data_IF_361365281325
#
_entry.id   IF_361365281325
#
_cell.length_a   1.000
_cell.length_b   1.000
_cell.length_c   1.000
_cell.angle_alpha   90.00
_cell.angle_beta   90.00
_cell.angle_gamma   90.00
#
_symmetry.space_group_name_H-M   'P 1'
#
loop_
_entity.id
_entity.type
_entity.pdbx_description
1 polymer ?
#
# COMPACT_ATOMS: atom_id res chain seq x y z
N UNK A 1 -3.09 -4.56 33.63
CA UNK A 1 -3.25 -4.47 31.56
C UNK A 1 -3.13 -2.60 31.87
N UNK A 2 -1.92 -2.21 31.12
CA UNK A 2 -1.28 -0.61 30.48
C UNK A 2 -1.07 -0.48 29.34
N UNK A 3 -1.18 0.62 28.76
CA UNK A 3 -0.90 0.67 27.26
C UNK A 3 0.73 0.69 26.98
N UNK A 4 1.46 0.38 27.76
CA UNK A 4 3.07 0.00 27.46
C UNK A 4 2.90 -1.14 27.05
N UNK A 5 2.35 -2.06 27.83
CA UNK A 5 2.18 -3.66 27.09
C UNK A 5 1.33 -3.78 25.86
N UNK A 6 0.60 -2.72 25.74
CA UNK A 6 -0.03 -3.28 24.33
C UNK A 6 1.02 -2.58 23.21
N UNK A 7 1.88 -2.09 23.74
CA UNK A 7 2.38 -1.22 22.81
C UNK A 7 3.92 -2.32 22.39
N UNK A 8 4.21 -2.84 23.12
CA UNK A 8 5.52 -4.08 23.13
C UNK A 8 4.71 -5.15 22.64
N UNK A 9 3.34 -5.81 22.54
CA UNK A 9 2.62 -6.61 21.60
C UNK A 9 2.65 -6.02 20.20
N UNK A 10 2.65 -4.86 20.24
CA UNK A 10 2.53 -4.73 18.78
C UNK A 10 4.05 -4.65 18.20
N UNK A 11 4.97 -3.98 19.08
CA UNK A 11 6.96 -3.97 18.44
C UNK A 11 6.97 -5.20 18.03
N UNK A 12 6.64 -6.38 19.08
CA UNK A 12 6.99 -7.65 18.93
C UNK A 12 6.52 -7.93 17.45
N UNK A 13 5.28 -8.34 16.75
CA UNK A 13 4.54 -8.53 16.37
C UNK A 13 5.76 -7.87 14.67
N UNK A 14 5.61 -6.58 14.85
CA UNK A 14 5.93 -5.88 13.66
C UNK A 14 7.48 -5.77 13.31
N UNK A 15 8.21 -6.17 14.28
CA UNK A 15 9.65 -6.76 14.16
C UNK A 15 10.09 -8.12 14.52
N UNK A 16 8.94 -8.56 13.59
CA UNK A 16 9.20 -10.40 13.45
C UNK A 16 9.80 -10.76 14.24
N UNK A 17 8.82 -11.28 15.92
CA UNK A 17 8.57 -11.71 16.95
C UNK A 17 10.30 -11.66 17.37
N UNK A 18 11.30 -10.87 17.54
CA UNK A 18 12.00 -10.27 17.90
C UNK A 18 11.93 -9.44 18.64
N UNK A 19 12.14 -9.72 20.04
CA UNK A 19 12.36 -9.27 21.31
C UNK A 19 13.30 -8.03 21.49
N UNK A 20 14.79 -8.07 20.25
CA UNK A 20 15.30 -7.42 20.42
C UNK A 20 14.81 -6.33 19.95
N UNK A 21 14.78 -6.73 18.57
CA UNK A 21 14.40 -5.20 17.37
C UNK A 21 13.38 -4.77 18.51
N UNK A 22 12.47 -5.51 18.48
CA UNK A 22 11.01 -4.70 19.06
C UNK A 22 11.66 -3.51 20.34
N UNK A 23 12.37 -4.39 20.94
CA UNK A 23 13.06 -3.33 22.82
C UNK A 23 14.02 -1.69 21.89
N UNK A 24 14.30 -2.29 20.64
CA UNK A 24 15.28 -1.09 19.94
C UNK A 24 14.18 -0.12 19.88
N UNK A 25 13.34 -0.50 18.83
CA UNK A 25 12.16 0.26 18.69
C UNK A 25 11.36 1.15 19.49
N UNK A 26 11.28 0.20 20.66
CA UNK A 26 10.80 1.33 21.38
C UNK A 26 11.53 1.58 22.41
N UNK A 27 12.61 2.12 22.13
CA UNK A 27 14.01 2.78 23.30
C UNK A 27 13.47 2.03 24.65
N UNK A 28 13.84 1.13 24.95
CA UNK A 28 13.90 0.44 25.99
C UNK A 28 14.91 -1.07 25.67
N UNK A 29 14.95 -2.16 27.15
CA UNK A 29 15.57 -3.03 27.55
C UNK A 29 14.80 -4.70 27.16
N UNK A 30 15.55 -5.31 26.38
CA UNK A 30 14.88 -6.62 26.10
C UNK A 30 13.79 -7.15 27.03
N UNK A 31 14.58 -6.99 28.19
CA UNK A 31 14.09 -7.61 29.77
C UNK A 31 12.96 -7.41 30.06
N UNK A 32 12.52 -5.54 30.03
CA UNK A 32 11.38 -4.90 30.10
C UNK A 32 10.37 -5.14 29.34
N UNK A 33 10.60 -5.76 27.99
CA UNK A 33 9.50 -5.68 26.71
C UNK A 33 9.18 -7.27 26.98
N UNK A 34 9.82 -8.38 27.16
CA UNK A 34 9.74 -9.84 27.89
C UNK A 34 8.74 -9.75 29.05
N UNK A 35 9.25 -9.04 30.29
CA UNK A 35 8.40 -9.12 31.52
C UNK A 35 6.98 -8.72 31.28
N UNK A 36 7.17 -7.07 30.79
CA UNK A 36 5.77 -6.33 30.17
C UNK A 36 4.75 -7.02 29.39
N UNK A 37 5.20 -8.31 28.52
CA UNK A 37 4.71 -9.17 27.87
C UNK A 37 3.83 -10.20 28.40
N UNK A 38 4.69 -10.98 29.42
CA UNK A 38 4.83 -12.15 30.46
C UNK A 38 3.19 -11.33 31.50
N UNK A 39 3.84 -10.29 32.31
CA UNK A 39 3.07 -9.56 33.17
C UNK A 39 1.65 -9.32 32.37
N UNK A 40 1.21 -9.07 31.16
CA UNK A 40 -0.07 -8.86 29.91
C UNK A 40 -0.53 -10.62 30.03
N UNK A 41 0.21 -11.54 28.99
CA UNK A 41 -0.75 -12.54 29.42
C UNK A 41 -0.95 -13.38 30.65
N UNK A 42 -0.27 -13.60 31.61
CA UNK A 42 -0.62 -13.73 32.95
C UNK A 42 -2.20 -12.77 33.38
N UNK A 43 -1.84 -11.56 33.12
CA UNK A 43 -3.34 -10.91 33.52
C UNK A 43 -4.64 -11.42 32.72
N UNK A 44 -4.23 -11.31 31.62
CA UNK A 44 -5.47 -12.28 30.69
C UNK A 44 -5.79 -13.30 30.60
N UNK A 45 -4.84 -14.11 31.29
CA UNK A 45 -5.20 -15.56 31.18
C UNK A 45 -5.15 -16.29 30.06
N UNK A 46 -4.24 -15.10 29.27
CA UNK A 46 -3.76 -16.36 28.06
C UNK A 46 -2.54 -15.91 27.42
N UNK A 47 -2.12 -16.90 26.39
CA UNK A 47 -0.81 -16.74 25.81
C UNK A 47 -1.00 -16.19 24.53
N UNK A 48 -0.53 -14.80 24.16
CA UNK A 48 -0.67 -14.05 23.50
C UNK A 48 0.69 -14.92 21.90
N UNK A 49 1.95 -15.27 22.38
CA UNK A 49 2.80 -15.46 21.61
C UNK A 49 3.51 -16.59 21.86
N UNK A 50 3.33 -18.07 20.85
CA UNK A 50 4.17 -19.27 21.04
C UNK A 50 5.43 -19.09 20.93
N UNK A 51 5.46 -20.38 21.68
CA UNK A 51 7.29 -19.91 22.56
C UNK A 51 7.88 -21.04 21.90
N UNK A 52 9.58 -21.38 21.76
CA UNK A 52 10.32 -21.69 21.61
C UNK A 52 11.40 -21.86 22.28
N UNK A 53 11.46 -22.45 23.79
CA UNK A 53 12.76 -22.20 24.70
C UNK A 53 11.68 -20.22 24.96
N UNK A 54 12.99 -19.36 24.86
CA UNK A 54 13.08 -18.09 25.40
C UNK A 54 12.64 -17.34 24.10
N UNK A 55 12.37 -18.37 22.87
CA UNK A 55 11.79 -17.13 21.12
C UNK A 55 10.49 -17.57 21.85
N UNK A 56 10.12 -15.66 20.89
CA UNK A 56 8.83 -15.73 20.48
C UNK A 56 8.86 -16.42 18.89
N UNK A 57 7.69 -17.20 18.56
CA UNK A 57 7.79 -18.21 16.81
C UNK A 57 6.69 -17.31 16.38
N UNK A 58 5.44 -16.73 17.19
CA UNK A 58 4.62 -16.69 15.91
C UNK A 58 3.36 -15.64 16.99
N UNK A 59 2.28 -15.84 16.46
CA UNK A 59 1.03 -15.55 17.46
C UNK A 59 0.31 -16.56 17.60
N UNK A 60 -0.49 -17.37 19.05
CA UNK A 60 -1.28 -18.09 19.07
C UNK A 60 -2.81 -17.32 18.44
N UNK A 61 -3.56 -18.58 18.38
CA UNK A 61 -5.02 -18.32 17.48
C UNK A 61 -5.77 -17.20 18.53
N UNK A 62 -5.52 -17.46 20.05
CA UNK A 62 -6.01 -15.83 20.68
C UNK A 62 -5.26 -15.17 20.96
N UNK A 63 -3.84 -15.10 20.60
CA UNK A 63 -2.87 -14.11 20.45
C UNK A 63 -3.15 -13.19 18.75
N UNK A 64 -3.25 -14.24 17.50
CA UNK A 64 -3.93 -13.09 16.88
C UNK A 64 -5.35 -12.00 16.87
N UNK A 65 -6.42 -12.22 17.85
CA UNK A 65 -7.28 -11.74 18.09
C UNK A 65 -6.65 -10.49 18.96
N UNK A 66 -5.86 -10.75 20.20
CA UNK A 66 -5.05 -9.75 20.83
C UNK A 66 -4.57 -9.17 20.55
N UNK A 67 -3.37 -9.18 18.92
CA UNK A 67 -2.93 -8.34 18.43
C UNK A 67 -3.47 -7.42 17.65
N UNK A 68 -4.55 -7.74 17.36
CA UNK A 68 -6.07 -7.28 16.59
C UNK A 68 -6.61 -5.93 17.12
N UNK A 69 -6.96 -6.30 18.55
CA UNK A 69 -7.30 -5.04 19.43
C UNK A 69 -6.35 -4.31 20.10
N UNK A 70 -5.00 -4.98 19.65
CA UNK A 70 -3.88 -4.02 20.16
C UNK A 70 -3.27 -3.15 19.64
N UNK A 71 -3.69 -3.38 18.33
CA UNK A 71 -3.13 -2.93 16.86
C UNK A 71 -4.38 -1.40 16.97
N UNK A 72 -5.96 -1.69 17.17
CA UNK A 72 -6.68 -0.73 17.46
C UNK A 72 -6.56 0.31 17.87
N UNK A 73 -6.16 0.29 19.77
CA UNK A 73 -6.05 1.11 20.58
C UNK A 73 -4.25 1.47 20.71
N UNK A 74 -3.61 0.95 20.02
CA UNK A 74 -2.42 1.96 19.43
C UNK A 74 -3.09 2.60 18.57
N UNK A 75 -3.50 2.34 17.72
CA UNK A 75 -3.97 3.36 16.63
C UNK A 75 -4.85 4.86 17.33
N UNK A 76 -5.74 4.49 18.19
CA UNK A 76 -6.63 5.28 18.74
C UNK A 76 -5.62 6.24 19.69
N UNK A 77 -4.55 5.74 20.51
CA UNK A 77 -3.74 6.33 20.73
C UNK A 77 -2.50 7.21 20.31
N UNK A 78 -2.61 7.11 18.78
CA UNK A 78 -2.44 8.03 17.39
C UNK A 78 -2.84 9.01 17.55
N UNK A 79 -3.88 8.68 17.25
CA UNK A 79 -5.55 9.30 16.44
C UNK A 79 -5.73 10.45 17.86
N UNK A 80 -5.31 10.20 19.43
CA UNK A 80 -5.44 11.02 20.40
C UNK A 80 -4.48 12.28 20.47
N UNK A 81 -3.45 11.63 20.08
CA UNK A 81 -1.75 12.65 19.72
C UNK A 81 -2.32 13.69 18.76
N UNK A 82 -2.74 13.14 17.52
CA UNK A 82 -2.66 14.04 16.30
C UNK A 82 -3.80 14.83 16.92
N UNK A 83 -4.52 14.51 17.61
CA UNK A 83 -6.04 15.57 17.52
C UNK A 83 -5.43 16.54 18.85
N UNK A 84 -4.56 16.52 19.53
CA UNK A 84 -4.15 17.72 20.58
C UNK A 84 -2.74 18.41 19.71
N UNK A 85 -2.15 17.96 18.85
CA UNK A 85 -1.24 18.90 18.07
C UNK A 85 -1.76 19.37 16.81
N UNK A 86 -2.65 19.07 16.58
CA UNK A 86 -3.99 19.89 15.27
C UNK A 86 -4.45 20.79 16.14
N UNK A 87 -4.79 20.72 17.39
CA UNK A 87 -5.65 22.05 17.67
C UNK A 87 -4.14 22.55 18.16
N UNK A 88 -3.09 22.78 18.93
CA UNK A 88 -2.43 23.71 19.11
C UNK A 88 -1.25 23.95 18.02
N UNK A 89 -1.28 23.14 17.05
CA UNK A 89 -0.57 24.03 15.45
C UNK A 89 -1.21 22.71 14.44
N UNK A 90 -2.15 23.40 13.49
CA UNK A 90 -2.41 22.50 12.04
C UNK A 90 -1.62 22.97 11.19
N UNK A 91 -1.07 23.53 11.02
CA UNK A 91 0.40 23.49 9.88
C UNK A 91 1.62 23.04 10.00
N UNK A 92 1.76 22.22 11.36
CA UNK A 92 3.45 21.40 11.43
C UNK A 92 3.34 20.24 11.33
N UNK A 93 4.38 19.28 11.16
CA UNK A 93 3.66 17.63 11.74
C UNK A 93 4.67 16.81 10.29
N UNK A 94 3.93 15.48 10.31
CA UNK A 94 4.20 14.49 9.43
C UNK A 94 3.28 14.13 8.94
N UNK A 95 2.78 14.09 7.62
CA UNK A 95 2.02 13.22 6.91
C UNK A 95 2.85 11.95 5.92
N UNK A 96 2.55 10.46 6.54
CA UNK A 96 2.91 9.61 6.21
C UNK A 96 2.00 9.13 4.83
N UNK A 97 2.35 8.43 3.99
CA UNK A 97 1.74 7.87 2.67
C UNK A 97 2.27 6.83 2.33
N UNK A 98 1.13 5.84 2.89
CA UNK A 98 1.74 4.29 1.92
C UNK A 98 1.50 4.20 0.43
N UNK A 99 1.95 3.86 -0.33
CA UNK A 99 1.74 3.76 -2.20
C UNK A 99 2.35 2.99 -3.02
N UNK A 100 1.80 2.38 -3.72
CA UNK A 100 2.69 1.61 -4.84
C UNK A 100 3.43 2.73 -5.56
N UNK A 101 4.79 1.91 -6.34
CA UNK A 101 5.74 2.74 -6.96
C UNK A 101 5.12 3.48 -7.88
N UNK A 102 4.28 2.72 -8.96
CA UNK A 102 3.47 3.68 -9.83
C UNK A 102 2.94 4.45 -9.46
N UNK A 103 2.26 4.78 -8.40
CA UNK A 103 1.60 6.00 -7.69
C UNK A 103 2.72 7.20 -7.64
N UNK A 104 3.81 6.68 -6.56
CA UNK A 104 4.24 7.48 -5.89
C UNK A 104 5.28 8.38 -7.22
N UNK A 105 5.60 7.39 -7.73
CA UNK A 105 6.48 7.75 -9.46
C UNK A 105 6.00 8.54 -10.44
N UNK A 106 4.63 8.28 -10.58
CA UNK A 106 4.12 8.87 -11.74
C UNK A 106 2.78 10.07 -11.50
N UNK A 107 2.06 9.80 -10.50
CA UNK A 107 0.76 10.46 -10.35
C UNK A 107 1.24 11.67 -9.06
N UNK A 108 1.81 11.25 -7.55
CA UNK A 108 1.97 11.82 -7.10
C UNK A 108 3.06 12.82 -6.93
N UNK A 109 3.97 13.17 -7.90
CA UNK A 109 4.81 14.07 -7.83
C UNK A 109 3.57 15.86 -7.92
N UNK A 110 3.19 15.69 -8.68
CA UNK A 110 2.04 16.71 -9.20
C UNK A 110 1.56 17.27 -7.31
N UNK A 111 0.95 16.71 -6.91
CA UNK A 111 0.22 16.78 -5.87
C UNK A 111 1.30 16.96 -4.84
N UNK A 112 2.41 16.21 -4.24
CA UNK A 112 3.59 16.39 -3.60
C UNK A 112 4.04 18.13 -3.62
N UNK A 113 4.47 18.42 -4.62
CA UNK A 113 4.69 20.16 -5.30
C UNK A 113 3.72 21.03 -4.78
N UNK A 114 2.20 20.48 -5.19
CA UNK A 114 0.65 21.50 -4.06
C UNK A 114 1.41 21.59 -3.08
N UNK A 115 1.12 20.20 -2.14
CA UNK A 115 0.91 20.27 -1.26
C UNK A 115 2.36 21.06 -0.32
N UNK A 116 3.77 20.46 -0.50
CA UNK A 116 4.64 21.30 0.03
C UNK A 116 4.28 22.50 -0.13
N UNK A 117 3.91 23.90 -1.23
CA UNK A 117 4.00 24.84 -1.23
C UNK A 117 2.87 25.32 -0.31
N UNK A 118 1.71 24.61 0.13
CA UNK A 118 0.85 24.71 0.79
C UNK A 118 0.83 24.93 1.95
N UNK A 119 2.19 23.69 2.57
CA UNK A 119 2.30 23.49 3.91
C UNK A 119 3.79 23.07 3.93
N UNK A 120 4.93 24.23 3.99
CA UNK A 120 6.12 24.18 3.94
C UNK A 120 6.51 23.26 5.41
N UNK A 121 5.78 23.54 6.16
CA UNK A 121 6.55 22.74 7.54
C UNK A 121 5.95 21.32 7.85
N UNK A 122 5.23 20.87 7.07
CA UNK A 122 4.84 19.29 7.18
C UNK A 122 5.85 18.54 6.19
N UNK A 123 6.44 17.63 7.62
CA UNK A 123 7.22 16.94 6.30
C UNK A 123 6.31 15.56 5.72
N UNK A 124 6.52 15.23 4.57
CA UNK A 124 5.94 14.40 3.87
C UNK A 124 6.98 13.05 3.66
N UNK A 125 6.27 11.97 4.57
CA UNK A 125 6.76 10.56 4.34
C UNK A 125 6.37 9.32 3.23
N UNK A 126 7.14 9.15 2.08
CA UNK A 126 6.48 7.97 1.07
C UNK A 126 6.70 6.37 1.90
N UNK A 127 5.96 5.77 2.10
CA UNK A 127 6.44 4.60 2.45
C UNK A 127 5.52 3.40 1.25
N UNK A 128 6.76 2.99 0.48
CA UNK A 128 6.68 2.66 -0.58
C UNK A 128 6.14 0.82 -0.32
N UNK A 129 5.67 0.11 -1.16
CA UNK A 129 4.83 -1.47 -0.99
C UNK A 129 4.18 -1.71 -1.91
N UNK A 130 3.34 -3.14 -1.33
CA UNK A 130 2.52 -3.62 -2.47
C UNK A 130 1.06 -3.02 -2.15
N UNK A 131 0.30 -3.13 -2.80
CA UNK A 131 -1.79 -3.10 -1.99
C UNK A 131 -1.78 -3.25 -0.75
N UNK A 132 -1.59 -4.70 -0.35
CA UNK A 132 -1.67 -5.28 1.10
C UNK A 132 -0.90 -4.85 2.03
N UNK A 133 0.52 -4.41 1.78
CA UNK A 133 1.07 -3.91 2.82
C UNK A 133 0.85 -2.66 3.19
N UNK A 134 0.58 -1.66 2.02
CA UNK A 134 -0.20 -0.73 2.37
C UNK A 134 -1.50 0.05 3.40
N UNK A 135 -2.37 -1.67 2.94
CA UNK A 135 -3.49 -1.43 3.92
C UNK A 135 -2.77 -1.60 5.13
N UNK A 136 -1.99 -2.79 5.42
CA UNK A 136 -1.39 -3.39 6.60
C UNK A 136 -1.00 -1.63 7.43
N UNK A 137 -0.37 -1.06 6.52
CA UNK A 137 0.56 0.01 7.70
C UNK A 137 -0.62 1.42 7.97
N UNK A 138 -1.83 1.17 6.99
CA UNK A 138 -2.12 2.32 7.60
C UNK A 138 -3.48 1.36 8.73
N UNK A 139 -3.51 0.78 8.85
CA UNK A 139 -4.52 0.52 9.44
C UNK A 139 -3.50 -0.16 10.98
N UNK A 140 -1.70 -0.23 11.09
CA UNK A 140 -1.57 -0.22 12.49
C UNK A 140 -0.84 1.04 12.61
N UNK A 141 -1.48 2.38 11.99
CA UNK A 141 -1.18 3.56 12.02
C UNK A 141 0.08 3.78 12.15
N UNK A 142 0.92 3.25 10.83
CA UNK A 142 2.20 3.26 10.42
C UNK A 142 2.72 4.53 9.63
N UNK A 143 1.29 4.91 8.90
CA UNK A 143 1.01 5.14 7.73
C UNK A 143 -0.61 5.71 7.88
N UNK A 144 -0.79 7.22 7.50
CA UNK A 144 -2.10 8.18 7.59
C UNK A 144 -2.77 7.77 6.65
N UNK A 145 -2.09 7.73 5.62
CA UNK A 145 -3.11 7.39 4.26
C UNK A 145 -2.60 5.92 3.15
N UNK A 146 -3.56 5.76 3.05
CA UNK A 146 -2.78 4.41 1.48
C UNK A 146 -3.68 5.03 0.37
N UNK A 147 -2.71 4.83 -0.20
CA UNK A 147 -3.14 5.43 -1.79
C UNK A 147 -1.91 4.05 -2.87
N UNK A 148 -3.68 3.10 -3.10
CA UNK A 148 -3.42 2.14 -3.89
C UNK A 148 -4.72 1.45 -4.71
N UNK A 149 -4.67 0.00 -5.48
CA UNK A 149 -5.62 0.02 -6.19
C UNK A 149 -6.81 -0.80 -5.16
N UNK A 150 -7.40 -1.84 -5.44
CA UNK A 150 -8.83 -2.49 -5.12
C UNK A 150 -8.50 -3.15 -3.93
N UNK A 151 -7.20 -4.14 -3.80
CA UNK A 151 -6.57 -4.74 -2.46
C UNK A 151 -7.05 -3.88 -1.26
N UNK A 152 -7.09 -2.53 -1.49
CA UNK A 152 -6.95 -1.47 -0.47
C UNK A 152 -8.80 -1.97 0.68
N UNK A 153 -9.27 -2.18 -0.20
CA UNK A 153 -10.60 -2.69 0.26
C UNK A 153 -11.25 -4.05 1.07
N UNK A 154 -9.96 -4.92 1.07
CA UNK A 154 -10.21 -5.93 1.65
C UNK A 154 -9.66 -6.37 2.87
N UNK A 155 -9.23 -4.46 3.57
CA UNK A 155 -8.59 -4.60 4.69
C UNK A 155 -10.40 -4.47 5.65
N UNK A 156 -10.82 -5.19 6.48
CA UNK A 156 -11.96 -4.70 7.36
C UNK A 156 -11.84 -3.49 8.26
N UNK A 157 -10.43 -3.13 8.64
CA UNK A 157 -10.00 -1.79 9.10
C UNK A 157 -9.82 -0.87 8.26
N UNK A 158 -10.12 -0.58 7.27
CA UNK A 158 -10.12 0.24 6.54
C UNK A 158 -11.22 0.97 5.86
N UNK A 159 -11.54 2.08 5.82
CA UNK A 159 -12.82 2.37 4.60
C UNK A 159 -11.88 2.89 3.34
N UNK A 160 -12.51 3.07 2.16
CA UNK A 160 -11.62 3.28 1.13
C UNK A 160 -12.77 3.87 -0.09
N UNK A 161 -12.27 5.18 -0.49
CA UNK A 161 -12.79 5.94 -1.08
C UNK A 161 -12.26 6.04 -2.43
N UNK A 162 -12.88 5.70 -3.71
CA UNK A 162 -12.56 5.63 -5.02
C UNK A 162 -11.87 6.87 -5.50
N UNK A 163 -10.90 6.92 -6.52
CA UNK A 163 -10.00 8.63 -6.65
C UNK A 163 -10.22 8.25 -8.32
N UNK A 164 -9.60 7.43 -9.23
CA UNK A 164 -9.72 7.70 -10.55
C UNK A 164 -9.92 6.29 -10.96
N UNK A 165 -9.95 5.53 -12.28
CA UNK A 165 -9.78 4.67 -12.72
C UNK A 165 -8.49 5.08 -14.04
N UNK A 166 -8.04 4.12 -14.64
CA UNK A 166 -6.65 3.95 -15.29
C UNK A 166 -7.09 2.37 -16.00
N UNK A 167 -6.01 2.14 -17.33
CA UNK A 167 -5.71 1.19 -17.99
C UNK A 167 -4.97 0.75 -17.90
N UNK A 168 -4.35 -0.43 -18.42
CA UNK A 168 -2.91 -1.20 -19.03
C UNK A 168 -2.86 -0.62 -20.28
N UNK A 169 -1.98 -0.63 -20.52
CA UNK A 169 -0.94 -0.63 -22.02
C UNK A 169 0.17 -1.77 -22.15
N UNK A 170 0.42 -2.36 -23.38
CA UNK A 170 1.29 -3.06 -23.96
C UNK A 170 2.16 -2.04 -24.12
N UNK A 171 3.70 -2.47 -23.94
CA UNK A 171 5.05 -2.24 -24.40
C UNK A 171 5.96 -2.92 -25.28
N UNK A 172 6.11 -2.69 -26.33
CA UNK A 172 7.26 -2.92 -26.55
C UNK A 172 8.56 -2.29 -27.59
N UNK A 173 10.06 -3.43 -27.95
CA UNK A 173 10.81 -2.12 -28.79
C UNK A 173 10.36 -1.74 -29.69
N UNK A 174 10.62 -0.65 -30.85
CA UNK A 174 9.97 0.06 -31.61
C UNK A 174 9.74 -0.82 -33.02
N UNK A 175 10.91 -1.95 -32.94
CA UNK A 175 11.06 -3.23 -34.03
C UNK A 175 10.11 -4.43 -33.46
N UNK A 176 9.87 -4.53 -32.46
CA UNK A 176 9.41 -5.83 -32.23
C UNK A 176 8.17 -5.70 -33.10
N UNK A 177 8.09 -7.33 -33.76
CA UNK A 177 6.64 -8.00 -34.43
C UNK A 177 5.24 -7.54 -33.78
N UNK A 178 5.30 -7.54 -32.84
CA UNK A 178 3.81 -6.85 -31.89
C UNK A 178 3.42 -5.85 -32.26
N UNK A 179 4.56 -4.98 -32.92
CA UNK A 179 3.84 -3.60 -32.82
C UNK A 179 2.94 -3.30 -34.22
N UNK A 180 3.57 -4.43 -35.52
CA UNK A 180 2.60 -4.59 -36.26
C UNK A 180 0.71 -4.60 -36.10
N UNK A 181 1.02 -5.47 -35.36
CA UNK A 181 -0.80 -5.28 -34.79
C UNK A 181 -1.41 -4.31 -34.80
N UNK A 182 -2.55 -3.97 -35.47
CA UNK A 182 -3.71 -2.94 -35.79
C UNK A 182 -4.44 -2.90 -34.25
N UNK A 183 -4.57 -3.83 -33.93
CA UNK A 183 -5.75 -4.11 -32.87
C UNK A 183 -4.80 -5.48 -31.86
N UNK A 184 -4.55 -4.87 -30.58
CA UNK A 184 -4.12 -6.20 -29.64
C UNK A 184 -5.37 -7.13 -29.65
N UNK A 185 -4.68 -8.77 -29.34
CA UNK A 185 -5.49 -10.08 -28.64
C UNK A 185 -4.69 -10.24 -27.88
N UNK A 186 -5.42 -11.01 -26.80
CA UNK A 186 -4.99 -11.96 -25.98
C UNK A 186 -3.90 -13.00 -26.67
N UNK A 187 -4.97 -13.26 -27.93
CA UNK A 187 -4.25 -14.66 -28.25
C UNK A 187 -2.83 -14.11 -28.97
N UNK A 188 -2.23 -12.73 -29.88
CA UNK A 188 -1.16 -11.91 -30.26
C UNK A 188 -0.32 -11.98 -29.47
N UNK A 189 -0.37 -11.51 -27.92
CA UNK A 189 -0.02 -11.46 -26.81
C UNK A 189 0.45 -13.17 -26.34
N UNK A 190 -0.20 -13.90 -25.99
CA UNK A 190 0.23 -15.26 -25.53
C UNK A 190 1.46 -16.18 -26.84
N UNK A 191 1.80 -15.59 -28.10
CA UNK A 191 3.00 -15.45 -28.84
C UNK A 191 4.38 -14.90 -28.35
N UNK A 192 4.18 -14.16 -26.93
CA UNK A 192 5.34 -13.42 -26.76
C UNK A 192 5.57 -13.53 -24.79
N UNK A 193 6.89 -13.44 -24.49
CA UNK A 193 7.47 -13.58 -23.09
C UNK A 193 6.85 -12.38 -22.97
N UNK A 194 6.32 -12.53 -21.60
CA UNK A 194 5.67 -11.20 -20.99
C UNK A 194 6.46 -10.58 -19.72
N UNK A 195 6.55 -9.33 -19.84
CA UNK A 195 7.22 -8.61 -18.78
C UNK A 195 6.17 -8.04 -17.94
N UNK A 196 5.84 -8.28 -16.78
CA UNK A 196 4.61 -7.79 -15.75
C UNK A 196 4.35 -7.86 -14.37
N UNK A 197 3.59 -7.32 -13.46
CA UNK A 197 3.89 -6.69 -12.34
C UNK A 197 3.97 -8.57 -11.74
N UNK A 198 4.22 -8.29 -10.10
CA UNK A 198 4.32 -9.67 -9.30
C UNK A 198 3.00 -9.73 -8.76
N UNK A 199 2.49 -10.85 -8.55
CA UNK A 199 1.16 -11.76 -8.11
C UNK A 199 0.52 -10.93 -7.36
N UNK A 200 1.64 -10.04 -6.22
CA UNK A 200 1.29 -9.20 -4.40
C UNK A 200 0.28 -8.06 -5.00
N UNK A 201 0.18 -7.67 -6.43
CA UNK A 201 -0.48 -6.78 -7.08
C UNK A 201 -1.41 -7.10 -7.95
N UNK A 202 -2.60 -6.54 -7.79
CA UNK A 202 -4.14 -6.72 -8.09
C UNK A 202 -3.78 -6.70 -9.67
N UNK A 203 -3.14 -5.65 -10.26
CA UNK A 203 -3.04 -5.29 -11.54
C UNK A 203 -2.85 -7.12 -12.23
N UNK A 204 -2.18 -7.92 -11.66
CA UNK A 204 -1.24 -9.51 -12.28
C UNK A 204 -2.57 -10.41 -12.25
N UNK A 205 -3.25 -10.30 -11.35
CA UNK A 205 -4.79 -11.06 -11.63
C UNK A 205 -5.53 -10.67 -12.32
N UNK A 206 -5.68 -9.30 -12.33
CA UNK A 206 -6.70 -8.82 -13.78
C UNK A 206 -6.00 -9.60 -14.93
N UNK A 207 -4.50 -9.50 -15.27
CA UNK A 207 -3.43 -9.90 -16.35
C UNK A 207 -4.18 -11.27 -16.89
N UNK A 208 -3.91 -12.94 -15.47
CA UNK A 208 -4.25 -13.84 -15.54
C UNK A 208 -5.39 -14.01 -15.82
N UNK A 209 -6.64 -13.29 -15.16
CA UNK A 209 -8.14 -13.75 -16.03
C UNK A 209 -8.41 -13.28 -17.11
N UNK A 210 -7.72 -12.37 -17.62
CA UNK A 210 -8.34 -11.70 -19.23
C UNK A 210 -7.20 -13.25 -19.80
N UNK A 211 -6.32 -13.65 -19.81
CA UNK A 211 -5.92 -14.75 -20.38
C UNK A 211 -6.34 -15.82 -20.00
N UNK A 212 -6.90 -16.22 -18.79
CA UNK A 212 -7.67 -17.82 -18.49
C UNK A 212 -9.27 -17.34 -19.34
N UNK A 213 -9.76 -16.85 -19.62
CA UNK A 213 -11.03 -16.31 -19.63
C UNK A 213 -10.66 -16.57 -21.64
N UNK A 214 -9.50 -16.02 -21.94
CA UNK A 214 -9.51 -16.61 -23.64
C UNK A 214 -9.07 -17.95 -23.98
N UNK A 215 -8.95 -18.89 -23.06
CA UNK A 215 -8.65 -20.10 -23.44
C UNK A 215 -6.51 -20.09 -23.12
N UNK A 216 -5.81 -19.20 -22.89
CA UNK A 216 -4.49 -18.91 -22.75
C UNK A 216 -3.73 -18.76 -21.09
N UNK A 217 -2.82 -19.54 -20.94
CA UNK A 217 -1.90 -19.54 -20.30
C UNK A 217 -0.55 -18.06 -20.63
N UNK A 218 -0.19 -17.47 -19.69
CA UNK A 218 0.41 -16.42 -20.34
C UNK A 218 1.86 -16.36 -19.84
N UNK A 219 2.75 -16.70 -20.71
CA UNK A 219 4.57 -16.87 -21.15
C UNK A 219 4.57 -16.09 -20.02
N UNK A 220 4.98 -15.94 -18.37
CA UNK A 220 5.13 -14.78 -18.14
C UNK A 220 7.02 -15.25 -17.91
N UNK A 221 7.84 -14.50 -18.62
CA UNK A 221 8.75 -14.56 -18.78
C UNK A 221 10.04 -13.71 -16.84
N UNK A 222 9.30 -12.40 -16.49
CA UNK A 222 9.85 -11.74 -15.44
C UNK A 222 8.83 -11.03 -15.16
N UNK A 223 8.67 -10.84 -13.54
CA UNK A 223 7.76 -10.43 -12.75
C UNK A 223 8.45 -9.10 -12.09
N UNK A 224 8.42 -8.03 -11.76
CA UNK A 224 8.86 -7.01 -11.49
C UNK A 224 7.96 -6.04 -10.27
N UNK A 225 8.14 -5.40 -9.61
CA UNK A 225 7.61 -4.86 -8.08
C UNK A 225 7.23 -3.56 -8.78
N UNK A 226 7.82 -2.70 -9.88
CA UNK A 226 7.27 -1.52 -10.93
C UNK A 226 7.60 -1.34 -12.20
N UNK A 227 6.83 -0.15 -12.56
CA UNK A 227 6.80 -0.13 -13.97
C UNK A 227 8.35 0.11 -14.48
N UNK A 228 9.16 0.88 -13.71
CA UNK A 228 10.59 1.12 -14.79
C UNK A 228 11.67 -0.16 -14.85
N UNK A 229 11.58 -1.10 -13.84
CA UNK A 229 12.42 -2.66 -13.67
C UNK A 229 11.42 -2.78 -15.13
N UNK A 230 10.31 -3.21 -15.68
CA UNK A 230 9.67 -3.62 -16.72
C UNK A 230 10.24 -2.93 -18.04
N UNK A 231 10.11 -1.52 -17.72
CA UNK A 231 10.26 -0.80 -18.96
C UNK A 231 12.09 -1.39 -19.61
N UNK A 232 12.66 -1.52 -18.20
CA UNK A 232 14.12 -2.03 -18.48
C UNK A 232 14.23 -3.03 -18.97
N UNK A 233 13.46 -4.02 -18.51
CA UNK A 233 13.72 -5.19 -19.34
C UNK A 233 13.17 -5.60 -20.62
N UNK A 234 12.38 -4.79 -21.08
CA UNK A 234 11.82 -5.11 -22.16
C UNK A 234 12.70 -4.11 -23.02
N UNK A 235 13.32 -3.23 -23.18
CA UNK A 235 14.38 -2.44 -23.39
C UNK A 235 15.49 -3.28 -24.45
N UNK A 236 15.84 -4.52 -23.17
CA UNK A 236 16.45 -4.88 -23.26
C UNK A 236 16.18 -6.87 -24.17
N UNK A 237 15.09 -6.65 -24.44
CA UNK A 237 14.08 -7.49 -25.71
C UNK A 237 13.96 -8.50 -24.71
N UNK A 238 14.18 -8.70 -23.51
CA UNK A 238 13.25 -10.36 -22.74
C UNK A 238 11.91 -10.52 -22.74
N UNK A 239 11.46 -9.56 -23.57
CA UNK A 239 9.84 -9.81 -23.45
C UNK A 239 8.98 -8.60 -23.90
N UNK A 240 8.04 -8.45 -23.98
CA UNK A 240 6.95 -7.19 -24.01
C UNK A 240 6.41 -7.10 -22.86
N UNK A 241 5.77 -5.65 -22.41
CA UNK A 241 5.47 -5.19 -21.05
C UNK A 241 3.99 -4.97 -20.77
N UNK A 242 3.16 -5.37 -19.93
CA UNK A 242 2.39 -5.08 -19.35
C UNK A 242 2.18 -4.20 -18.33
N UNK A 243 1.75 -2.68 -18.43
CA UNK A 243 2.40 -1.50 -17.39
C UNK A 243 0.82 -1.17 -17.19
N UNK A 244 0.69 -0.45 -16.31
CA UNK A 244 0.13 0.89 -16.01
C UNK A 244 0.18 2.06 -17.16
N UNK A 245 -0.94 2.59 -17.84
CA UNK A 245 -0.94 3.73 -19.20
C UNK A 245 0.04 4.77 -18.58
N UNK A 246 -0.03 5.27 -17.11
CA UNK A 246 0.42 5.97 -16.90
C UNK A 246 1.63 5.87 -16.43
N UNK A 247 2.27 5.04 -16.65
CA UNK A 247 3.94 5.01 -16.38
C UNK A 247 4.93 5.07 -17.56
N UNK A 248 4.22 5.06 -18.70
CA UNK A 248 4.48 5.50 -19.97
C UNK A 248 4.26 7.00 -20.30
N UNK A 249 5.31 7.24 -20.32
CA UNK A 249 5.97 8.89 -20.45
C UNK A 249 6.67 9.23 -22.04
N UNK A 250 5.62 9.47 -22.80
CA UNK A 250 6.29 9.94 -24.21
C UNK A 250 8.09 10.36 -24.84
N UNK A 251 8.19 10.78 -23.65
CA UNK A 251 9.76 11.89 -23.74
C UNK A 251 10.54 10.75 -23.37
N UNK A 252 10.80 9.94 -22.28
CA UNK A 252 11.48 9.29 -21.54
C UNK A 252 11.62 7.88 -22.16
N UNK A 253 10.55 7.36 -22.62
CA UNK A 253 9.77 5.90 -23.19
C UNK A 253 10.14 6.31 -24.96
N UNK A 254 10.57 7.14 -25.64
CA UNK A 254 10.52 7.25 -26.95
C UNK A 254 11.00 5.60 -27.88
N UNK A 255 11.80 5.33 -27.59
CA UNK A 255 12.62 4.23 -27.83
C UNK A 255 12.07 2.52 -27.98
N UNK A 256 10.30 2.86 -27.40
CA UNK A 256 8.92 1.84 -26.71
C UNK A 256 7.88 2.35 -27.34
N UNK A 257 7.36 1.43 -28.52
CA UNK A 257 6.18 1.74 -28.51
C UNK A 257 5.07 1.48 -27.42
N UNK A 258 4.30 1.80 -27.09
CA UNK A 258 2.89 1.85 -26.51
C UNK A 258 1.70 1.34 -27.34
N UNK A 259 1.17 0.40 -27.01
CA UNK A 259 -0.23 0.18 -27.32
C UNK A 259 -1.42 0.35 -26.58
N UNK A 260 -2.51 0.44 -26.91
CA UNK A 260 -3.57 0.31 -25.96
C UNK A 260 -3.60 -0.97 -26.08
N UNK A 261 -4.21 -1.57 -24.83
CA UNK A 261 -5.01 -2.36 -24.48
C UNK A 261 -5.97 -2.53 -23.29
N UNK A 262 -6.61 -1.42 -23.69
CA UNK A 262 -7.92 -1.01 -22.62
C UNK A 262 -9.20 -2.01 -22.62
N UNK A 263 -8.91 -2.64 -23.86
CA UNK A 263 -10.16 -3.81 -24.19
C UNK A 263 -9.89 -4.90 -23.80
N UNK A 264 -8.36 -5.53 -23.12
CA UNK A 264 -8.31 -6.64 -23.24
C UNK A 264 -8.40 -6.88 -21.56
N UNK A 265 -7.98 -5.97 -20.88
CA UNK A 265 -8.11 -5.73 -19.38
C UNK A 265 -9.12 -5.03 -18.39
N UNK A 266 -9.53 -5.40 -17.72
CA UNK A 266 -10.25 -4.57 -16.91
C UNK A 266 -9.70 -3.48 -16.30
N UNK A 267 -10.27 -2.30 -16.11
CA UNK A 267 -10.09 -1.14 -15.54
C UNK A 267 -9.89 -1.02 -14.18
N UNK A 268 -7.89 -1.16 -13.38
CA UNK A 268 -8.06 -0.46 -11.92
C UNK A 268 -8.91 0.49 -11.49
N UNK A 269 -8.91 0.77 -10.04
CA UNK A 269 -9.48 1.81 -9.54
C UNK A 269 -8.28 2.07 -8.73
N UNK A 270 -8.15 3.26 -8.68
CA UNK A 270 -6.98 4.30 -7.88
C UNK A 270 -7.79 3.90 -6.53
N UNK A 271 -7.59 4.13 -4.73
CA UNK A 271 -8.73 4.36 -3.96
C UNK A 271 -7.48 4.97 -2.72
N UNK A 272 -7.96 5.70 -2.11
CA UNK A 272 -7.69 6.32 -0.63
C UNK A 272 -7.99 5.55 0.36
N UNK A 273 -6.97 4.99 0.91
CA UNK A 273 -7.96 3.61 2.06
C UNK A 273 -7.29 4.70 3.64
N UNK A 274 -8.12 4.74 4.37
CA UNK A 274 -8.12 5.51 5.82
C UNK A 274 -8.12 4.03 7.14
N UNK A 275 -7.58 4.43 7.66
CA UNK A 275 -8.32 3.94 8.81
C UNK A 275 -9.47 3.90 9.54
N UNK A 276 -10.16 3.35 10.02
CA UNK A 276 -11.63 3.95 10.44
C UNK A 276 -11.72 4.13 11.97
N UNK A 277 -12.31 5.23 11.87
CA UNK A 277 -12.74 6.20 12.98
C UNK A 277 -11.13 6.44 13.38
N UNK A 278 -10.69 6.98 12.61
CA UNK A 278 -8.81 7.62 12.87
C UNK A 278 -9.34 8.99 13.22
N UNK A 279 -8.37 9.45 13.66
CA UNK A 279 -8.10 11.19 13.34
C UNK A 279 -7.58 11.49 12.20
N UNK A 280 -7.61 12.40 11.06
CA UNK A 280 -7.04 12.71 10.53
C UNK A 280 -6.65 14.00 10.62
N UNK A 281 -5.56 14.99 10.77
CA UNK A 281 -5.21 16.22 10.62
C UNK A 281 -5.49 16.96 9.72
N UNK A 282 -6.14 18.45 9.35
CA UNK A 282 -6.35 19.18 8.64
C UNK A 282 -6.15 18.88 7.37
N UNK A 283 -4.25 18.83 7.22
CA UNK A 283 -3.53 18.96 6.08
C UNK A 283 -3.40 17.58 5.33
N UNK A 284 -4.17 16.21 6.64
CA UNK A 284 -4.45 14.94 5.79
C UNK A 284 -5.45 15.07 4.52
N UNK A 285 -6.06 15.97 5.19
CA UNK A 285 -7.63 15.99 4.46
C UNK A 285 -7.40 16.85 3.03
N UNK A 286 -6.24 18.18 2.94
CA UNK A 286 -6.47 18.82 1.80
C UNK A 286 -5.48 18.34 1.21
N UNK A 287 -4.44 17.20 1.55
CA UNK A 287 -3.42 16.09 0.97
C UNK A 287 -4.73 15.46 -0.43
N UNK A 288 -5.43 14.99 0.61
CA UNK A 288 -6.76 13.85 -0.20
C UNK A 288 -7.30 14.57 -1.13
N UNK A 289 -8.09 16.13 -1.16
CA UNK A 289 -8.81 16.65 -1.98
C UNK A 289 -7.52 16.66 -3.22
N UNK A 290 -6.67 17.32 -3.38
CA UNK A 290 -5.51 17.77 -3.78
C UNK A 290 -5.04 16.51 -4.64
N UNK A 291 -5.17 14.98 -3.96
CA UNK A 291 -5.32 13.51 -4.97
C UNK A 291 -6.27 13.38 -5.79
N UNK A 292 -7.36 13.88 -5.30
CA UNK A 292 -8.85 13.16 -5.69
C UNK A 292 -9.80 14.70 -5.67
N UNK A 293 -9.88 15.71 -6.70
CA UNK A 293 -10.58 16.58 -6.29
C UNK A 293 -12.22 16.79 -6.66
N UNK A 294 -12.38 15.39 -7.08
CA UNK A 294 -13.66 14.77 -6.90
C UNK A 294 -14.85 14.22 -5.40
N UNK A 295 -12.99 14.23 -4.26
CA UNK A 295 -14.06 13.91 -3.32
C UNK A 295 -13.84 14.70 -2.32
N UNK A 296 -15.29 15.77 -1.72
CA UNK A 296 -15.02 16.62 -0.46
C UNK A 296 -14.67 16.01 1.13
N UNK A 297 -14.44 17.25 1.32
CA UNK A 297 -13.93 16.49 3.08
C UNK A 297 -14.76 15.88 4.09
N UNK A 298 -16.12 16.65 3.83
CA UNK A 298 -17.52 15.79 4.77
C UNK A 298 -17.64 14.20 4.05
N UNK A 299 -17.61 14.39 2.77
CA UNK A 299 -17.84 13.05 2.66
C UNK A 299 -16.73 11.69 2.84
N UNK A 300 -15.21 12.12 3.06
CA UNK A 300 -14.23 11.20 3.52
C UNK A 300 -14.31 11.72 5.48
N UNK A 301 -14.56 12.78 5.69
CA UNK A 301 -15.35 12.58 7.37
C UNK A 301 -16.51 11.41 7.45
N UNK A 302 -17.50 11.62 6.93
CA UNK A 302 -18.55 10.77 6.84
C UNK A 302 -17.98 9.04 7.08
N UNK A 303 -17.55 8.92 5.87
CA UNK A 303 -17.07 7.76 5.54
C UNK A 303 -16.28 7.27 6.67
N UNK A 304 -15.17 8.26 7.33
CA UNK A 304 -14.35 7.56 8.30
C UNK A 304 -15.29 7.41 9.77
N UNK A 305 -15.93 7.75 9.76
CA UNK A 305 -16.60 8.15 10.99
C UNK A 305 -18.41 7.19 10.69
N UNK A 306 -18.88 7.03 9.94
CA UNK A 306 -19.85 6.17 9.29
C UNK A 306 -19.65 4.29 9.97
N UNK A 307 -18.75 4.16 10.28
CA UNK A 307 -18.53 2.77 10.63
C UNK A 307 -19.00 2.54 12.54
N UNK A 308 -19.86 3.66 12.69
CA UNK A 308 -20.30 3.35 14.66
C UNK A 308 -21.79 2.50 14.68
#
# INVERSE_FOLDING_TARGET
>A
MNFQQVKFVCAVVENGFSVSDAAVACYTAQPVVSKHIKTLEDELGLQIFERRGKRFMGLTAAGEQAYAIAKRLNGDATSLKALALDMTNAKEGVLTIATTHTQARYVLPRVVTQFSTKYPDVKLKLKQGNPKQCADWVAGSEADIAIATEALALDPLLVTLPCYRWNRCVIAPLKHLITKEKVLSIEALAKYPLITYDTAFTGRSQVDRAFASAGFTPNVALTALDSDVIKTYVRLNVGIGILAEMAYEPKLDADLKRMDASHLFAASVTRVGLRKNAFLRRFAYDFIVMFAPSLKRTEIEEVVFAAR
#
